data_IF_124750491454
#
_entry.id   IF_124750491454
#
_cell.length_a   1.000
_cell.length_b   1.000
_cell.length_c   1.000
_cell.angle_alpha   90.00
_cell.angle_beta   90.00
_cell.angle_gamma   90.00
#
_symmetry.space_group_name_H-M   'P 1'
#
loop_
_entity.id
_entity.type
_entity.pdbx_description
1 polymer ?
#
# COMPACT_ATOMS: atom_id res chain seq x y z
N UNK A 1 -125.21 3.15 63.77
CA UNK A 1 -125.96 2.98 62.52
C UNK A 1 -127.25 3.69 63.11
N UNK A 2 -127.76 5.30 62.92
CA UNK A 2 -128.28 5.40 62.92
C UNK A 2 -130.12 4.89 62.24
N UNK A 3 -130.59 4.16 63.27
CA UNK A 3 -131.96 3.75 62.59
C UNK A 3 -132.77 4.97 61.98
N UNK A 4 -133.11 4.52 60.51
CA UNK A 4 -133.74 5.90 59.97
C UNK A 4 -135.26 5.71 60.14
N UNK A 5 -135.83 6.66 61.05
CA UNK A 5 -137.33 6.37 61.04
C UNK A 5 -137.95 7.22 60.25
N UNK A 6 -138.34 6.48 59.40
CA UNK A 6 -139.20 6.87 58.12
C UNK A 6 -140.54 7.23 59.08
N UNK A 7 -140.48 8.93 59.09
CA UNK A 7 -141.61 9.50 59.87
C UNK A 7 -143.02 9.18 58.75
N UNK A 8 -142.58 9.31 57.35
CA UNK A 8 -143.91 8.78 56.11
C UNK A 8 -144.42 8.39 56.75
N UNK A 9 -143.78 7.15 57.01
CA UNK A 9 -144.08 5.27 56.86
C UNK A 9 -144.57 5.14 58.00
N UNK A 10 -144.79 5.90 59.10
CA UNK A 10 -145.35 5.47 60.51
C UNK A 10 -146.47 6.07 60.29
N UNK A 11 -146.28 7.43 59.71
CA UNK A 11 -147.52 8.52 59.45
C UNK A 11 -149.08 7.48 58.57
N UNK A 12 -148.39 6.83 57.35
CA UNK A 12 -149.08 5.96 56.70
C UNK A 12 -149.36 4.64 57.32
N UNK A 13 -148.78 4.49 58.03
CA UNK A 13 -149.36 2.60 59.15
C UNK A 13 -150.42 3.30 60.16
N UNK A 14 -150.24 4.67 60.38
CA UNK A 14 -151.46 4.94 61.34
C UNK A 14 -152.41 5.35 60.62
N UNK A 15 -152.46 5.99 59.18
CA UNK A 15 -153.36 5.86 58.32
C UNK A 15 -154.26 4.76 58.03
N UNK A 16 -153.23 3.88 57.68
CA UNK A 16 -154.23 2.49 57.61
C UNK A 16 -154.98 2.55 59.10
N UNK A 17 -154.16 2.51 60.26
CA UNK A 17 -154.85 1.71 61.79
C UNK A 17 -156.05 2.36 61.40
N UNK A 18 -155.86 3.87 61.48
CA UNK A 18 -157.53 4.83 61.46
C UNK A 18 -158.67 3.90 60.96
N UNK A 19 -158.12 3.81 59.47
CA UNK A 19 -158.87 3.36 58.46
C UNK A 19 -159.29 1.74 58.75
N UNK A 20 -158.76 1.37 59.44
CA UNK A 20 -159.20 -0.43 59.86
C UNK A 20 -160.45 -0.09 61.20
N UNK A 21 -159.90 0.45 61.58
CA UNK A 21 -160.50 0.61 63.22
C UNK A 21 -162.42 1.46 62.91
N UNK A 22 -162.00 2.35 61.56
CA UNK A 22 -163.52 3.05 61.33
C UNK A 22 -164.61 2.41 61.22
N UNK A 23 -165.66 2.78 62.06
CA UNK A 23 -166.99 1.49 62.17
C UNK A 23 -167.50 1.27 60.72
N UNK A 24 -167.89 -0.09 60.24
CA UNK A 24 -168.62 -0.60 59.11
C UNK A 24 -169.68 0.07 58.76
N UNK A 25 -170.43 0.65 57.86
CA UNK A 25 -171.44 1.41 57.20
C UNK A 25 -172.42 0.11 56.96
N UNK A 26 -173.41 -0.57 57.55
CA UNK A 26 -174.18 -1.46 57.21
C UNK A 26 -174.85 -1.23 55.65
N UNK A 27 -174.99 -2.08 54.70
CA UNK A 27 -175.58 -2.38 53.18
C UNK A 27 -174.50 -1.03 52.56
N UNK A 28 -173.09 -0.62 52.95
CA UNK A 28 -172.68 -0.08 52.38
C UNK A 28 -171.20 -0.98 52.13
N UNK A 29 -170.59 -0.56 51.23
CA UNK A 29 -168.78 -0.81 50.87
C UNK A 29 -167.76 0.03 51.92
N UNK A 30 -168.51 1.09 52.38
CA UNK A 30 -167.59 2.34 53.33
C UNK A 30 -167.41 1.98 54.73
N UNK A 31 -166.66 2.61 55.28
CA UNK A 31 -166.00 2.59 56.84
C UNK A 31 -166.10 4.49 56.84
N UNK A 32 -167.10 4.19 58.01
CA UNK A 32 -166.80 5.84 59.11
C UNK A 32 -165.42 5.78 59.49
N UNK A 33 -165.14 7.15 58.96
CA UNK A 33 -163.60 7.47 59.42
C UNK A 33 -163.58 9.14 60.12
N UNK A 34 -162.99 9.40 61.45
CA UNK A 34 -162.70 10.77 61.45
C UNK A 34 -162.43 11.35 60.67
N UNK A 35 -162.93 12.10 60.14
CA UNK A 35 -162.18 13.34 58.43
C UNK A 35 -160.75 13.96 59.16
N UNK A 36 -160.75 14.44 60.52
CA UNK A 36 -160.32 15.25 60.64
C UNK A 36 -158.76 14.49 61.11
N UNK A 37 -158.60 13.08 61.60
CA UNK A 37 -157.55 12.53 61.73
C UNK A 37 -157.00 12.14 61.23
N UNK A 38 -157.83 11.92 59.92
CA UNK A 38 -157.13 11.28 58.49
C UNK A 38 -156.49 12.34 57.62
N UNK A 39 -157.45 13.49 57.61
CA UNK A 39 -156.70 14.73 56.51
C UNK A 39 -155.26 15.32 57.42
N UNK A 40 -155.25 15.11 58.90
CA UNK A 40 -154.11 15.68 58.93
C UNK A 40 -152.89 14.63 59.42
N UNK A 41 -152.99 13.23 59.15
CA UNK A 41 -152.09 12.45 58.69
C UNK A 41 -151.58 12.57 57.11
N UNK A 42 -152.97 12.57 56.66
CA UNK A 42 -152.58 12.71 55.46
C UNK A 42 -151.73 14.29 54.78
N UNK A 43 -151.63 15.10 55.17
CA UNK A 43 -150.91 16.26 55.21
C UNK A 43 -149.70 16.35 55.86
N UNK A 44 -149.83 15.41 57.06
CA UNK A 44 -148.40 15.04 57.43
C UNK A 44 -147.53 14.46 56.18
N UNK A 45 -147.64 12.75 55.93
CA UNK A 45 -147.19 12.46 54.52
C UNK A 45 -147.10 13.56 53.56
N UNK A 46 -148.22 14.15 52.92
CA UNK A 46 -147.83 15.42 51.73
C UNK A 46 -146.75 16.49 52.16
N UNK A 47 -146.72 16.42 53.37
CA UNK A 47 -145.43 17.38 53.51
C UNK A 47 -144.32 17.15 53.57
N UNK A 48 -143.84 15.91 54.62
CA UNK A 48 -142.61 15.09 54.76
C UNK A 48 -142.24 14.29 53.75
N UNK A 49 -143.26 13.67 53.13
CA UNK A 49 -142.78 12.35 51.45
C UNK A 49 -141.96 13.44 50.79
N UNK A 50 -142.36 14.49 50.09
CA UNK A 50 -141.34 15.45 49.17
C UNK A 50 -140.01 15.82 49.44
N UNK A 51 -139.76 15.55 50.50
CA UNK A 51 -138.24 15.93 51.18
C UNK A 51 -137.86 14.52 51.49
N UNK A 52 -138.34 13.81 51.43
CA UNK A 52 -137.60 12.01 51.96
C UNK A 52 -137.17 11.58 50.22
N UNK A 53 -137.96 11.90 49.70
CA UNK A 53 -137.59 11.54 48.02
C UNK A 53 -136.32 12.42 47.58
N UNK A 54 -136.89 13.70 47.86
CA UNK A 54 -135.40 14.53 47.19
C UNK A 54 -134.43 14.08 48.03
N UNK A 55 -134.10 13.33 49.47
CA UNK A 55 -132.84 13.40 50.00
C UNK A 55 -132.79 11.80 49.61
N UNK A 56 -133.47 11.35 48.94
CA UNK A 56 -132.94 9.61 48.51
C UNK A 56 -132.17 9.96 46.86
N UNK A 57 -133.34 10.84 46.22
CA UNK A 57 -132.88 10.84 45.01
C UNK A 57 -131.25 11.82 44.93
N UNK A 58 -131.27 12.78 45.83
CA UNK A 58 -129.43 13.03 46.03
C UNK A 58 -128.52 12.24 46.20
N UNK A 59 -128.99 11.38 47.27
CA UNK A 59 -128.00 10.26 47.83
C UNK A 59 -128.02 9.11 46.82
N UNK A 60 -128.98 8.76 45.60
CA UNK A 60 -128.36 8.49 44.05
C UNK A 60 -127.67 9.29 43.56
N UNK A 61 -127.49 10.28 43.28
CA UNK A 61 -127.17 10.81 42.70
C UNK A 61 -125.67 10.89 43.09
N UNK A 62 -125.15 11.34 44.71
CA UNK A 62 -124.18 11.06 45.02
C UNK A 62 -123.56 9.93 44.82
N UNK A 63 -123.99 9.08 44.77
CA UNK A 63 -123.71 7.80 44.76
C UNK A 63 -122.88 7.37 43.10
N UNK A 64 -123.72 7.75 42.27
CA UNK A 64 -123.38 7.81 40.94
C UNK A 64 -122.38 8.61 40.68
N UNK A 65 -122.32 9.99 41.37
CA UNK A 65 -120.89 10.55 41.15
C UNK A 65 -119.81 9.82 41.81
N UNK A 66 -119.94 9.47 42.94
CA UNK A 66 -118.66 8.43 43.79
C UNK A 66 -118.24 7.15 42.35
N UNK A 67 -119.32 6.44 42.31
CA UNK A 67 -119.02 5.56 40.97
C UNK A 67 -118.41 6.15 39.91
N UNK A 68 -118.69 6.62 39.33
CA UNK A 68 -117.84 7.41 38.43
C UNK A 68 -116.99 7.84 38.51
N UNK A 69 -116.72 8.90 39.55
CA UNK A 69 -115.32 9.34 40.24
C UNK A 69 -114.40 7.94 40.64
N UNK A 70 -114.66 6.71 40.88
CA UNK A 70 -113.76 5.58 41.60
C UNK A 70 -113.54 5.06 40.09
N UNK A 71 -114.23 4.84 39.12
CA UNK A 71 -114.15 4.11 37.89
C UNK A 71 -113.31 4.98 36.48
N UNK A 72 -113.21 6.38 37.21
CA UNK A 72 -112.21 7.28 36.26
C UNK A 72 -111.40 7.25 36.87
N UNK A 73 -111.04 7.08 38.33
CA UNK A 73 -109.76 6.68 38.95
C UNK A 73 -108.85 5.28 38.57
N UNK A 74 -109.65 4.35 38.40
CA UNK A 74 -109.05 2.79 38.34
C UNK A 74 -108.61 2.74 36.85
N UNK A 75 -109.38 3.45 36.16
CA UNK A 75 -109.22 3.68 34.32
C UNK A 75 -108.17 4.65 34.69
N UNK A 76 -107.53 5.72 35.14
CA UNK A 76 -106.23 6.38 35.27
C UNK A 76 -105.30 5.44 35.67
N UNK A 77 -105.38 4.87 36.61
CA UNK A 77 -104.54 4.49 37.79
C UNK A 77 -103.96 3.03 36.44
N UNK A 78 -104.52 2.42 35.43
CA UNK A 78 -104.82 1.02 35.11
C UNK A 78 -104.08 1.75 33.83
N UNK A 79 -104.14 3.01 32.92
CA UNK A 79 -103.61 3.77 32.49
C UNK A 79 -102.00 3.94 32.05
N UNK A 80 -101.76 4.40 33.58
CA UNK A 80 -100.38 4.61 33.95
C UNK A 80 -99.48 3.58 34.45
N UNK A 81 -100.49 2.15 34.84
CA UNK A 81 -99.43 1.24 34.86
C UNK A 81 -99.18 0.62 33.57
N UNK A 82 -99.91 0.77 32.82
CA UNK A 82 -100.00 0.21 31.15
C UNK A 82 -98.82 1.19 30.79
N UNK A 83 -98.45 2.30 30.84
CA UNK A 83 -97.38 2.97 30.10
C UNK A 83 -96.28 2.84 30.55
N UNK A 84 -96.55 2.84 32.21
CA UNK A 84 -95.66 2.29 32.96
C UNK A 84 -94.63 0.56 32.63
N UNK A 85 -95.55 0.00 32.33
CA UNK A 85 -94.93 -1.29 31.93
C UNK A 85 -94.13 -1.29 30.36
N UNK A 86 -95.06 -0.45 29.69
CA UNK A 86 -94.65 -0.50 28.07
C UNK A 86 -93.24 -0.13 28.11
N UNK A 87 -93.21 1.48 29.17
CA UNK A 87 -91.60 1.74 29.05
C UNK A 87 -90.61 0.93 29.89
N UNK A 88 -90.95 0.54 30.84
CA UNK A 88 -90.09 -0.30 31.80
C UNK A 88 -89.33 -1.74 30.12
N UNK A 89 -90.73 -2.14 29.69
CA UNK A 89 -89.98 -3.26 28.58
C UNK A 89 -89.08 -2.65 27.54
N UNK A 90 -89.46 -1.42 26.67
CA UNK A 90 -88.97 -1.13 26.16
C UNK A 90 -87.63 -0.63 26.26
N UNK A 91 -87.55 -0.01 27.82
CA UNK A 91 -85.63 0.03 28.49
C UNK A 91 -85.37 -1.46 28.60
N UNK A 92 -86.19 -2.04 28.40
CA UNK A 92 -85.09 -3.49 28.88
C UNK A 92 -84.88 -4.18 27.63
N UNK A 93 -85.77 -3.89 26.41
CA UNK A 93 -85.53 -4.44 25.16
C UNK A 93 -84.31 -3.61 24.54
N UNK A 94 -84.24 -2.71 24.78
CA UNK A 94 -82.93 -1.36 24.92
C UNK A 94 -81.83 -2.04 24.81
N UNK A 95 -81.98 -2.34 26.15
CA UNK A 95 -80.87 -2.85 27.37
C UNK A 95 -80.48 -4.14 26.42
N UNK A 96 -81.16 -5.35 26.22
CA UNK A 96 -80.68 -6.09 25.90
C UNK A 96 -80.23 -6.58 24.57
N UNK A 97 -80.84 -5.46 23.65
CA UNK A 97 -80.13 -5.16 22.49
C UNK A 97 -78.40 -4.45 22.53
N UNK A 98 -78.63 -3.77 23.48
CA UNK A 98 -77.18 -3.11 23.30
C UNK A 98 -76.08 -3.92 24.20
N UNK A 99 -76.50 -5.07 24.83
CA UNK A 99 -75.69 -5.74 25.78
C UNK A 99 -75.35 -7.27 24.71
N UNK A 100 -76.34 -7.46 23.68
CA UNK A 100 -76.02 -7.99 22.71
C UNK A 100 -74.70 -7.45 21.81
N UNK A 101 -74.77 -6.17 21.02
CA UNK A 101 -74.06 -6.15 20.28
C UNK A 101 -72.95 -5.90 20.95
N UNK A 102 -72.69 -5.28 22.17
CA UNK A 102 -71.13 -5.30 23.02
C UNK A 102 -70.68 -6.37 23.04
N UNK A 103 -71.33 -7.60 23.24
CA UNK A 103 -70.50 -8.98 23.36
C UNK A 103 -70.02 -9.16 22.22
N UNK A 104 -71.10 -9.20 20.79
CA UNK A 104 -70.62 -9.22 19.95
C UNK A 104 -69.48 -8.30 19.15
N UNK A 105 -69.63 -7.32 19.72
CA UNK A 105 -68.16 -6.77 18.87
C UNK A 105 -67.03 -6.86 20.12
N UNK A 106 -67.19 -7.20 21.41
CA UNK A 106 -66.05 -7.97 21.95
C UNK A 106 -65.39 -8.68 21.61
N UNK A 107 -66.40 -9.96 21.21
CA UNK A 107 -65.75 -10.99 20.79
C UNK A 107 -65.24 -11.23 19.31
N UNK A 108 -65.83 -10.12 18.26
CA UNK A 108 -65.04 -9.69 16.78
C UNK A 108 -63.64 -9.48 17.45
N UNK A 109 -63.44 -8.23 18.12
CA UNK A 109 -62.14 -7.51 18.60
C UNK A 109 -61.03 -8.55 19.05
N UNK A 110 -61.80 -9.40 20.00
CA UNK A 110 -60.80 -10.75 20.52
C UNK A 110 -60.29 -11.27 19.00
N UNK A 111 -61.46 -11.93 18.25
CA UNK A 111 -60.86 -12.18 17.26
C UNK A 111 -59.99 -11.78 16.56
N UNK A 112 -59.80 -10.45 16.24
CA UNK A 112 -59.13 -9.68 15.46
C UNK A 112 -58.03 -9.65 15.91
N UNK A 113 -57.80 -9.52 17.54
CA UNK A 113 -56.55 -9.47 18.33
C UNK A 113 -55.86 -11.06 18.01
N UNK A 114 -56.78 -11.56 18.23
CA UNK A 114 -55.70 -13.51 17.74
C UNK A 114 -55.35 -13.07 16.64
N UNK A 115 -56.17 -13.24 15.70
CA UNK A 115 -55.80 -13.21 14.39
C UNK A 115 -54.33 -12.35 13.94
N UNK A 116 -54.59 -10.90 14.41
CA UNK A 116 -53.04 -10.00 13.99
C UNK A 116 -52.37 -10.78 14.99
N UNK A 117 -52.17 -11.08 16.50
CA UNK A 117 -50.87 -11.34 17.05
C UNK A 117 -50.17 -13.04 16.04
N UNK A 118 -51.18 -13.55 15.64
CA UNK A 118 -50.91 -14.93 15.05
C UNK A 118 -49.98 -14.76 13.98
N UNK A 119 -50.68 -13.50 13.01
CA UNK A 119 -49.87 -13.29 11.52
C UNK A 119 -48.68 -12.37 12.13
N UNK A 120 -48.81 -11.51 13.25
CA UNK A 120 -47.47 -11.19 13.19
C UNK A 120 -45.89 -12.37 13.98
N UNK A 121 -46.99 -13.03 14.94
CA UNK A 121 -45.61 -14.24 15.09
C UNK A 121 -45.26 -14.89 14.10
N UNK A 122 -46.43 -15.03 12.96
CA UNK A 122 -46.13 -16.00 11.94
C UNK A 122 -44.93 -15.50 10.47
N UNK A 123 -45.45 -13.25 11.15
CA UNK A 123 -44.14 -13.08 10.20
C UNK A 123 -42.79 -12.38 10.77
N UNK A 124 -42.77 -12.54 12.40
CA UNK A 124 -41.32 -12.87 12.76
C UNK A 124 -40.91 -13.65 12.69
N UNK A 125 -41.37 -15.09 13.13
CA UNK A 125 -40.88 -16.53 13.05
C UNK A 125 -39.88 -16.38 11.33
N UNK A 126 -40.92 -15.94 10.00
CA UNK A 126 -40.60 -15.82 9.06
C UNK A 126 -39.36 -15.15 8.72
N UNK A 127 -39.64 -13.53 9.14
CA UNK A 127 -38.20 -12.77 9.36
C UNK A 127 -36.94 -12.90 9.83
N UNK A 128 -37.29 -14.13 11.21
CA UNK A 128 -35.91 -14.56 11.75
C UNK A 128 -35.89 -16.08 10.81
N UNK A 129 -36.00 -16.83 10.43
CA UNK A 129 -35.66 -17.63 9.34
C UNK A 129 -35.01 -17.46 8.32
N UNK A 130 -35.65 -16.21 7.52
CA UNK A 130 -34.93 -15.40 6.37
C UNK A 130 -33.55 -14.98 6.94
N UNK A 131 -33.03 -14.15 8.23
CA UNK A 131 -32.35 -13.51 8.41
C UNK A 131 -30.99 -14.88 8.39
N UNK A 132 -31.53 -15.91 9.76
CA UNK A 132 -30.35 -16.68 9.82
C UNK A 132 -30.14 -17.24 8.79
N UNK A 133 -31.27 -17.98 8.07
CA UNK A 133 -30.43 -18.56 6.68
C UNK A 133 -29.30 -17.17 5.45
N UNK A 134 -29.84 -16.14 5.69
CA UNK A 134 -29.35 -14.82 5.19
C UNK A 134 -27.53 -15.01 5.35
N UNK A 135 -27.76 -15.21 7.21
CA UNK A 135 -27.20 -15.48 7.85
C UNK A 135 -25.68 -16.53 7.28
N UNK A 136 -26.33 -17.24 7.45
CA UNK A 136 -25.65 -18.78 6.81
C UNK A 136 -24.76 -18.99 6.08
N UNK A 137 -25.84 -18.01 4.91
CA UNK A 137 -25.22 -17.78 3.57
C UNK A 137 -23.69 -17.10 3.54
N UNK A 138 -24.13 -15.71 4.33
CA UNK A 138 -22.78 -14.95 4.42
C UNK A 138 -21.69 -15.64 5.02
N UNK A 139 -21.86 -16.32 6.06
CA UNK A 139 -20.66 -17.02 6.84
C UNK A 139 -20.08 -17.76 5.84
N UNK A 140 -20.82 -18.60 5.19
CA UNK A 140 -20.17 -19.49 4.08
C UNK A 140 -19.99 -18.78 2.96
N UNK A 141 -20.43 -17.51 2.59
CA UNK A 141 -19.57 -16.96 1.28
C UNK A 141 -18.27 -16.51 2.04
N UNK A 142 -18.10 -16.10 2.80
CA UNK A 142 -17.00 -15.39 3.69
C UNK A 142 -15.98 -16.71 4.02
N UNK A 143 -16.71 -17.65 4.40
CA UNK A 143 -15.59 -18.77 4.32
C UNK A 143 -14.51 -19.27 3.50
N UNK A 144 -15.72 -19.15 2.61
CA UNK A 144 -15.13 -20.01 0.65
C UNK A 144 -14.40 -19.04 0.17
N UNK A 145 -14.65 -17.53 0.82
CA UNK A 145 -13.74 -16.44 0.28
C UNK A 145 -12.19 -16.37 1.17
N UNK A 146 -12.28 -16.70 2.43
CA UNK A 146 -10.97 -16.78 3.35
C UNK A 146 -10.01 -17.92 2.75
N UNK A 147 -11.15 -19.56 2.47
CA UNK A 147 -9.92 -20.98 2.14
C UNK A 147 -9.43 -20.13 0.07
N UNK A 148 -9.72 -19.36 -0.08
CA UNK A 148 -9.63 -18.85 -1.59
C UNK A 148 -8.25 -18.18 -1.06
N UNK A 149 -8.44 -16.60 -0.64
CA UNK A 149 -7.58 -15.63 -0.11
C UNK A 149 -6.33 -16.63 0.30
N UNK A 150 -6.66 -17.81 0.96
CA UNK A 150 -5.27 -18.15 1.68
C UNK A 150 -4.86 -19.37 0.91
N UNK A 151 -5.66 -19.98 0.06
CA UNK A 151 -4.97 -20.90 -1.16
C UNK A 151 -3.86 -19.68 -2.37
N UNK A 152 -4.51 -18.39 -2.57
CA UNK A 152 -3.92 -17.79 -3.13
C UNK A 152 -2.61 -17.11 -2.82
N UNK A 153 -2.79 -16.96 -1.38
CA UNK A 153 -1.52 -16.14 -0.03
C UNK A 153 -0.08 -17.18 -0.64
N UNK A 154 -0.78 -18.51 -0.47
CA UNK A 154 -0.10 -20.06 -0.33
C UNK A 154 1.04 -19.85 -1.40
N UNK A 155 0.07 -19.63 -2.95
CA UNK A 155 0.31 -19.93 -4.18
C UNK A 155 1.32 -19.04 -4.42
N UNK A 156 0.86 -17.58 -4.18
CA UNK A 156 2.03 -16.64 -4.41
C UNK A 156 3.16 -16.54 -3.33
N UNK A 157 3.27 -17.17 -2.12
CA UNK A 157 4.05 -17.33 -1.49
C UNK A 157 5.16 -18.29 -2.24
N UNK A 158 4.67 -19.48 -2.49
CA UNK A 158 5.60 -20.79 -3.27
C UNK A 158 5.98 -19.99 -5.08
N UNK A 159 5.38 -18.82 -5.30
CA UNK A 159 5.81 -18.27 -6.73
C UNK A 159 7.04 -17.44 -6.33
N UNK A 160 6.84 -16.78 -5.33
CA UNK A 160 8.04 -15.75 -4.87
C UNK A 160 9.40 -16.72 -4.56
N UNK A 161 9.14 -17.69 -3.94
CA UNK A 161 9.98 -19.02 -2.90
C UNK A 161 10.67 -19.07 -4.74
N UNK A 162 10.03 -19.81 -5.44
CA UNK A 162 10.82 -20.28 -6.90
C UNK A 162 11.75 -19.34 -7.44
N UNK A 163 10.93 -17.87 -7.96
CA UNK A 163 11.05 -16.46 -8.49
C UNK A 163 12.82 -16.35 -7.61
N UNK A 164 12.78 -16.25 -6.05
CA UNK A 164 13.91 -16.04 -5.70
C UNK A 164 15.18 -17.49 -5.51
N UNK A 165 14.45 -18.55 -5.72
CA UNK A 165 15.53 -19.80 -6.25
C UNK A 165 15.82 -19.74 -7.23
N UNK A 166 15.27 -19.11 -8.21
CA UNK A 166 16.03 -18.69 -10.06
C UNK A 166 16.83 -17.63 -9.66
N UNK A 167 16.39 -16.79 -9.05
CA UNK A 167 17.31 -15.57 -9.24
C UNK A 167 18.93 -15.98 -8.53
N UNK A 168 18.94 -16.65 -7.43
CA UNK A 168 19.76 -17.09 -6.22
C UNK A 168 21.23 -18.07 -7.60
N UNK A 169 20.23 -19.12 -8.12
CA UNK A 169 21.13 -19.62 -9.15
C UNK A 169 21.35 -18.73 -10.29
N UNK A 170 20.92 -18.01 -10.86
CA UNK A 170 21.44 -16.99 -11.76
C UNK A 170 22.58 -15.88 -11.36
N UNK A 171 22.62 -15.66 -10.67
CA UNK A 171 23.70 -15.19 -9.47
C UNK A 171 25.22 -15.73 -8.98
N UNK A 172 24.91 -17.21 -8.55
CA UNK A 172 25.53 -18.14 -8.73
C UNK A 172 26.09 -18.51 -9.71
N UNK A 173 25.77 -18.75 -10.76
CA UNK A 173 26.39 -19.01 -12.43
C UNK A 173 27.11 -18.05 -12.46
N UNK A 174 26.43 -16.93 -12.70
CA UNK A 174 27.37 -15.58 -12.99
C UNK A 174 28.50 -15.10 -12.42
N UNK A 175 28.41 -15.36 -10.55
CA UNK A 175 29.72 -15.27 -10.03
C UNK A 175 31.02 -16.21 -10.22
N UNK A 176 29.87 -17.99 -10.57
CA UNK A 176 31.01 -18.83 -11.26
C UNK A 176 31.99 -18.37 -12.69
N UNK A 177 30.98 -17.65 -13.54
CA UNK A 177 31.54 -17.84 -14.99
C UNK A 177 31.92 -16.12 -14.69
N UNK A 178 31.83 -15.78 -13.69
CA UNK A 178 33.00 -14.09 -13.36
C UNK A 178 34.73 -14.84 -13.03
N UNK A 179 34.09 -16.02 -12.26
CA UNK A 179 35.83 -16.41 -11.48
C UNK A 179 36.35 -17.22 -12.35
N UNK A 180 35.85 -17.86 -13.35
CA UNK A 180 36.26 -18.73 -14.07
C UNK A 180 36.53 -17.76 -15.28
N UNK A 181 36.37 -16.66 -15.36
CA UNK A 181 37.05 -16.03 -16.39
C UNK A 181 37.76 -15.18 -16.08
N UNK A 182 38.56 -14.82 -14.85
CA UNK A 182 39.09 -14.37 -14.45
C UNK A 182 40.49 -15.04 -14.24
N UNK A 183 39.96 -16.46 -13.81
CA UNK A 183 41.03 -17.24 -13.77
C UNK A 183 41.47 -17.49 -14.97
N UNK A 184 40.77 -17.70 -15.99
CA UNK A 184 41.31 -17.44 -17.36
C UNK A 184 42.37 -16.92 -17.95
N UNK A 185 42.30 -15.45 -17.71
CA UNK A 185 42.64 -14.20 -17.56
C UNK A 185 44.23 -14.30 -17.09
N UNK A 186 44.28 -14.56 -15.70
CA UNK A 186 45.13 -15.21 -14.69
C UNK A 186 46.35 -15.87 -15.56
N UNK A 187 45.57 -17.08 -15.99
CA UNK A 187 46.51 -18.30 -16.21
C UNK A 187 47.32 -17.70 -17.94
N UNK A 188 46.37 -16.97 -18.96
CA UNK A 188 46.69 -16.26 -19.80
C UNK A 188 48.24 -15.34 -19.62
N UNK A 189 47.76 -14.28 -18.07
CA UNK A 189 48.84 -13.47 -18.22
C UNK A 189 49.99 -14.10 -17.37
N UNK A 190 49.81 -15.33 -16.70
CA UNK A 190 50.72 -16.34 -16.17
C UNK A 190 51.93 -16.80 -17.88
N UNK A 191 51.44 -17.54 -18.67
CA UNK A 191 52.02 -18.23 -19.49
C UNK A 191 52.03 -16.90 -20.68
N UNK A 192 51.53 -15.96 -20.78
CA UNK A 192 52.82 -14.74 -21.26
C UNK A 192 53.54 -14.24 -20.44
N UNK A 193 53.92 -13.83 -19.41
CA UNK A 193 55.00 -13.89 -18.20
C UNK A 193 56.00 -15.27 -18.41
N UNK A 194 55.58 -16.31 -18.62
CA UNK A 194 56.54 -17.41 -18.84
C UNK A 194 57.18 -17.19 -20.42
N UNK A 195 56.55 -16.75 -21.13
CA UNK A 195 57.16 -16.47 -22.61
C UNK A 195 57.65 -15.33 -22.55
N UNK A 196 57.76 -14.45 -21.76
CA UNK A 196 58.73 -13.01 -21.95
C UNK A 196 60.01 -13.67 -21.25
N UNK A 197 60.01 -14.23 -20.13
CA UNK A 197 61.10 -14.35 -19.47
C UNK A 197 61.87 -15.64 -20.35
N UNK A 198 61.27 -15.88 -20.96
CA UNK A 198 61.89 -17.14 -21.94
C UNK A 198 62.86 -16.21 -23.17
N UNK A 199 62.14 -15.58 -23.56
CA UNK A 199 62.64 -14.78 -24.43
C UNK A 199 63.48 -14.03 -24.03
N UNK A 200 63.39 -13.53 -22.96
CA UNK A 200 64.50 -11.86 -22.09
C UNK A 200 65.89 -12.75 -21.95
N UNK A 201 65.34 -14.47 -21.25
CA UNK A 201 66.66 -15.43 -21.47
C UNK A 201 67.43 -15.38 -22.64
N UNK A 202 66.82 -15.94 -23.67
CA UNK A 202 67.61 -16.21 -24.87
C UNK A 202 68.03 -14.91 -25.59
N UNK A 203 67.55 -13.86 -25.20
CA UNK A 203 67.85 -12.30 -25.45
C UNK A 203 69.56 -11.86 -24.66
N UNK A 204 69.16 -12.05 -23.57
CA UNK A 204 70.23 -11.89 -22.65
C UNK A 204 71.36 -13.13 -22.97
N UNK A 205 71.40 -14.71 -23.35
CA UNK A 205 72.15 -15.48 -23.77
C UNK A 205 72.80 -14.76 -25.21
N UNK A 206 72.14 -14.20 -25.88
CA UNK A 206 72.33 -13.86 -27.70
C UNK A 206 73.60 -13.01 -27.17
N UNK A 207 72.93 -11.70 -26.62
CA UNK A 207 73.97 -10.12 -26.05
C UNK A 207 75.25 -10.72 -25.23
N UNK A 208 74.78 -11.63 -24.33
CA UNK A 208 76.33 -12.02 -23.64
C UNK A 208 77.47 -13.48 -24.68
N UNK A 209 76.55 -13.91 -25.17
CA UNK A 209 77.70 -14.72 -26.55
C UNK A 209 78.27 -13.58 -27.27
N UNK A 210 77.35 -12.37 -27.75
CA UNK A 210 78.21 -11.47 -28.77
C UNK A 210 79.22 -11.21 -28.14
N UNK A 211 79.05 -10.19 -26.88
CA UNK A 211 79.67 -9.81 -26.12
C UNK A 211 81.09 -10.34 -25.67
N UNK A 212 80.86 -11.34 -25.94
CA UNK A 212 82.35 -12.74 -25.58
C UNK A 212 82.79 -12.70 -26.50
N UNK A 213 82.52 -13.06 -27.85
CA UNK A 213 82.82 -12.87 -29.48
C UNK A 213 83.51 -11.52 -29.82
N UNK A 214 82.95 -10.66 -29.32
CA UNK A 214 83.76 -9.42 -29.48
C UNK A 214 84.84 -9.03 -28.33
N UNK A 215 84.65 -9.47 -27.32
CA UNK A 215 85.55 -9.28 -26.68
C UNK A 215 87.10 -10.14 -27.10
N UNK A 216 86.56 -11.43 -27.46
CA UNK A 216 87.61 -12.40 -27.66
C UNK A 216 88.52 -12.01 -29.17
N UNK A 217 87.60 -11.50 -30.20
CA UNK A 217 88.22 -10.59 -31.37
C UNK A 217 89.02 -9.32 -31.04
N UNK A 218 88.32 -9.14 -30.16
CA UNK A 218 89.30 -7.62 -29.81
C UNK A 218 91.19 -8.02 -29.25
N UNK A 219 90.44 -8.99 -27.74
CA UNK A 219 91.89 -9.93 -27.65
C UNK A 219 92.84 -9.99 -28.83
N UNK A 220 92.21 -11.19 -29.58
CA UNK A 220 92.89 -11.67 -30.91
C UNK A 220 93.74 -10.20 -31.32
N UNK A 221 92.77 -9.14 -32.26
CA UNK A 221 93.62 -8.29 -32.81
C UNK A 221 94.76 -7.25 -31.72
N UNK A 222 94.14 -7.19 -30.67
CA UNK A 222 95.21 -6.73 -29.70
C UNK A 222 96.86 -7.39 -29.59
N UNK A 223 96.64 -8.60 -29.46
CA UNK A 223 97.56 -9.83 -29.90
C UNK A 223 98.50 -9.74 -31.27
N UNK A 224 97.47 -9.59 -32.09
CA UNK A 224 98.19 -9.21 -33.54
C UNK A 224 98.73 -8.01 -33.83
N UNK A 225 98.07 -7.10 -33.14
CA UNK A 225 98.78 -5.83 -33.16
C UNK A 225 100.58 -5.37 -32.27
N UNK A 226 99.90 -6.45 -30.95
CA UNK A 226 101.46 -6.55 -30.54
C UNK A 226 102.44 -7.24 -31.00
N UNK A 227 102.12 -8.30 -31.36
CA UNK A 227 102.96 -9.03 -32.60
C UNK A 227 103.66 -8.61 -33.56
N UNK A 228 102.98 -7.63 -34.31
CA UNK A 228 103.51 -6.92 -35.48
C UNK A 228 103.77 -5.78 -34.99
N UNK A 229 103.86 -5.07 -33.86
CA UNK A 229 104.73 -4.13 -33.17
C UNK A 229 105.82 -4.61 -32.66
N UNK A 230 106.05 -5.64 -32.05
CA UNK A 230 107.28 -6.19 -31.58
C UNK A 230 108.09 -6.91 -32.99
N UNK A 231 107.58 -7.10 -34.12
CA UNK A 231 108.45 -7.79 -35.32
C UNK A 231 108.66 -6.14 -35.84
N UNK A 232 107.69 -4.99 -35.82
CA UNK A 232 108.49 -3.62 -36.43
C UNK A 232 109.73 -3.63 -35.11
N UNK A 233 109.71 -3.30 -34.62
CA UNK A 233 110.54 -3.27 -33.40
C UNK A 233 111.56 -3.91 -33.58
N UNK A 234 112.09 -5.32 -33.41
CA UNK A 234 112.68 -6.06 -34.00
C UNK A 234 113.87 -5.85 -35.38
N UNK A 235 112.83 -5.72 -36.35
CA UNK A 235 113.37 -4.85 -37.60
C UNK A 235 114.35 -3.50 -37.95
N UNK A 236 113.21 -2.61 -36.90
CA UNK A 236 114.07 -1.43 -37.24
C UNK A 236 115.01 -1.27 -36.23
N UNK A 237 115.21 -2.74 -35.19
CA UNK A 237 116.81 -2.91 -33.99
C UNK A 237 117.98 -3.36 -34.83
N UNK A 238 117.27 -4.37 -35.90
CA UNK A 238 118.03 -5.01 -36.95
C UNK A 238 118.41 -4.41 -38.17
N UNK A 239 117.72 -2.98 -38.65
CA UNK A 239 117.73 -2.35 -39.15
C UNK A 239 118.67 -1.39 -38.92
N UNK A 240 118.69 -0.78 -37.92
CA UNK A 240 119.89 0.02 -36.73
C UNK A 240 121.46 -0.38 -36.73
N UNK A 241 121.18 -2.00 -36.31
CA UNK A 241 122.07 -2.51 -36.02
C UNK A 241 123.35 -2.56 -37.41
N UNK A 242 122.69 -3.21 -38.42
CA UNK A 242 123.12 -2.84 -39.86
C UNK A 242 123.36 -1.72 -40.22
N UNK A 243 122.92 -0.21 -39.89
CA UNK A 243 123.39 0.79 -40.41
C UNK A 243 124.61 1.01 -39.44
N UNK A 244 124.81 0.60 -38.20
CA UNK A 244 125.98 0.70 -36.76
C UNK A 244 126.85 -0.22 -37.65
N UNK A 245 126.61 -1.47 -38.33
CA UNK A 245 128.10 -2.16 -38.58
C UNK A 245 128.43 -1.40 -40.16
N UNK A 246 127.93 -0.97 -40.82
CA UNK A 246 127.99 -0.22 -42.08
C UNK A 246 128.84 0.96 -42.17
N UNK A 247 128.04 1.97 -40.66
CA UNK A 247 128.83 3.16 -40.65
C UNK A 247 130.47 2.94 -40.16
N UNK A 248 129.76 2.11 -38.80
CA UNK A 248 131.44 1.32 -38.33
C UNK A 248 132.32 0.69 -39.25
N UNK A 249 132.20 -0.18 -40.41
CA UNK A 249 133.08 -0.59 -41.79
C UNK A 249 133.40 0.29 -42.42
N UNK A 250 132.75 1.44 -42.47
CA UNK A 250 133.00 3.01 -43.44
C UNK A 250 134.04 3.35 -42.66
N UNK A 251 133.36 3.68 -41.39
CA UNK A 251 134.73 4.51 -40.88
C UNK A 251 135.92 3.84 -40.75
N UNK A 252 136.46 2.70 -40.46
CA UNK A 252 137.26 1.46 -40.31
C UNK A 252 137.69 1.52 -41.67
N UNK A 253 137.41 1.74 -42.62
CA UNK A 253 137.73 2.05 -43.64
C UNK A 253 138.44 3.41 -44.23
N UNK A 254 138.00 3.76 -43.90
CA UNK A 254 138.38 5.53 -43.81
C UNK A 254 139.63 5.16 -42.89
N UNK A 255 139.88 5.24 -41.91
CA UNK A 255 140.67 5.09 -41.10
C UNK A 255 141.91 4.07 -41.59
N UNK A 256 141.41 2.78 -42.28
CA UNK A 256 142.80 2.53 -42.69
C UNK A 256 143.58 3.29 -44.00
N UNK A 257 142.37 3.92 -44.83
CA UNK A 257 143.31 4.96 -45.83
C UNK A 257 143.72 6.02 -45.13
N UNK A 258 143.48 6.56 -43.90
CA UNK A 258 144.15 7.33 -43.37
C UNK A 258 145.42 7.21 -42.47
N UNK A 259 145.02 5.87 -42.02
CA UNK A 259 146.43 5.37 -41.83
C UNK A 259 147.70 4.76 -42.67
N UNK A 260 147.17 4.42 -43.65
CA UNK A 260 147.88 4.24 -44.84
C UNK A 260 148.50 5.61 -45.53
N UNK A 261 147.77 6.80 -45.59
CA UNK A 261 148.15 8.12 -45.86
C UNK A 261 149.63 8.45 -44.61
N UNK A 262 148.95 7.94 -43.40
CA UNK A 262 150.09 8.73 -42.19
C UNK A 262 151.83 7.78 -42.38
N UNK A 263 151.56 6.61 -43.00
CA UNK A 263 152.58 5.73 -42.90
C UNK A 263 153.42 6.40 -43.88
N UNK A 264 152.69 6.63 -45.40
CA UNK A 264 153.25 7.18 -46.30
C UNK A 264 154.52 8.31 -45.77
N UNK A 265 153.74 9.28 -44.92
CA UNK A 265 154.62 10.46 -44.69
C UNK A 265 155.87 10.11 -44.00
N UNK A 266 155.37 8.70 -42.69
CA UNK A 266 156.29 8.61 -41.95
C UNK A 266 157.57 8.27 -42.84
N UNK A 267 157.28 7.35 -43.71
CA UNK A 267 158.59 7.28 -44.22
C UNK A 267 159.50 7.30 -45.69
N UNK A 268 158.61 9.14 -45.69
CA UNK A 268 159.41 9.83 -46.15
C UNK A 268 160.24 11.15 -45.30
N UNK A 269 160.16 11.04 -44.11
CA UNK A 269 160.34 11.94 -43.19
C UNK A 269 161.87 10.64 -42.52
N UNK A 270 162.27 9.71 -42.93
CA UNK A 270 163.43 9.26 -42.23
C UNK A 270 164.92 9.78 -42.91
N UNK A 271 163.95 9.68 -44.34
CA UNK A 271 165.46 9.71 -45.66
C UNK A 271 166.28 11.10 -45.85
N UNK A 272 165.82 12.45 -45.85
CA UNK A 272 165.94 13.66 -45.58
C UNK A 272 166.56 14.29 -44.46
N UNK A 273 167.16 13.94 -43.22
CA UNK A 273 167.67 14.99 -42.77
C UNK A 273 169.98 14.65 -42.71
N UNK A 274 170.65 14.70 -43.80
CA UNK A 274 171.76 15.52 -43.88
C UNK A 274 171.61 15.81 -45.46
N UNK A 275 171.39 17.18 -45.02
CA UNK A 275 172.29 18.15 -45.85
C UNK A 275 171.37 19.78 -45.40
N UNK A 276 172.54 20.68 -45.18
CA UNK A 276 171.99 22.02 -44.44
C UNK A 276 171.58 23.15 -45.80
N UNK A 277 171.33 24.17 -45.71
CA UNK A 277 170.82 25.62 -44.59
C UNK A 277 169.89 26.11 -45.40
N UNK A 278 169.38 27.38 -44.57
CA UNK A 278 169.29 28.71 -45.59
C UNK A 278 167.54 29.11 -45.58
N UNK A 279 167.67 30.22 -44.99
CA UNK A 279 166.20 30.98 -44.62
C UNK A 279 166.07 32.06 -46.19
N UNK A 280 164.76 32.08 -46.68
CA UNK A 280 164.23 33.34 -47.02
C UNK A 280 163.32 33.17 -47.92
N UNK A 281 161.87 34.20 -47.54
CA UNK A 281 160.71 34.61 -48.18
C UNK A 281 161.19 35.28 -49.71
N UNK A 282 160.13 35.35 -50.33
CA UNK A 282 158.53 35.91 -50.43
C UNK A 282 157.41 35.57 -51.22
N UNK A 283 156.47 36.08 -50.77
CA UNK A 283 154.79 36.66 -51.74
C UNK A 283 154.64 35.73 -52.67
N UNK A 284 153.07 35.85 -52.67
CA UNK A 284 152.08 36.18 -54.23
C UNK A 284 151.79 35.01 -54.45
N UNK A 285 150.43 33.90 -55.08
CA UNK A 285 149.14 35.05 -55.76
C UNK A 285 148.07 33.96 -55.40
N UNK A 286 147.06 34.60 -55.53
CA UNK A 286 145.32 34.29 -55.53
C UNK A 286 145.47 33.23 -55.91
N UNK A 287 143.90 32.75 -55.00
CA UNK A 287 142.33 32.63 -55.66
C UNK A 287 142.09 30.87 -55.33
N UNK A 288 140.82 31.04 -55.08
CA UNK A 288 139.42 31.56 -54.69
C UNK A 288 138.49 30.72 -53.81
N UNK A 289 137.78 31.61 -53.15
CA UNK A 289 136.27 31.28 -52.98
C UNK A 289 135.54 31.27 -53.93
N UNK A 290 134.20 30.90 -54.20
CA UNK A 290 133.42 31.17 -53.64
C UNK A 290 132.18 30.21 -52.76
N UNK A 291 131.85 30.45 -51.92
CA UNK A 291 130.27 32.00 -51.37
C UNK A 291 128.89 31.75 -52.40
N UNK A 292 128.20 32.00 -51.15
CA UNK A 292 126.55 32.07 -51.74
C UNK A 292 125.94 31.26 -51.62
N UNK A 293 124.66 31.47 -50.99
CA UNK A 293 123.83 32.35 -50.66
C UNK A 293 122.58 32.30 -51.49
N UNK A 294 121.13 32.53 -50.70
CA UNK A 294 119.89 33.02 -52.12
C UNK A 294 118.68 32.08 -51.58
N UNK A 295 117.89 32.82 -50.66
CA UNK A 295 115.98 33.67 -50.86
C UNK A 295 115.84 33.13 -51.49
N UNK A 296 114.46 32.88 -51.64
CA UNK A 296 113.50 33.24 -50.78
C UNK A 296 112.05 33.27 -51.90
N UNK A 297 110.74 33.62 -50.73
CA UNK A 297 109.30 33.80 -51.28
C UNK A 297 108.47 33.28 -51.93
N UNK A 298 107.42 32.60 -51.25
CA UNK A 298 105.83 32.97 -51.67
C UNK A 298 105.41 31.64 -52.84
N UNK A 299 103.93 31.34 -52.17
CA UNK A 299 102.40 31.70 -52.32
C UNK A 299 102.15 30.78 -53.68
N UNK A 300 101.06 30.18 -52.74
CA UNK A 300 100.07 29.97 -53.57
C UNK A 300 99.16 28.41 -54.85
N UNK A 301 98.37 27.56 -54.05
CA UNK A 301 96.84 27.49 -53.93
C UNK A 301 96.59 26.79 -54.65
N UNK A 302 95.55 26.39 -54.41
CA UNK A 302 94.40 25.44 -54.84
C UNK A 302 94.17 23.88 -54.45
N UNK A 303 93.35 23.54 -53.63
CA UNK A 303 92.18 23.35 -54.11
C UNK A 303 92.08 21.76 -54.56
N UNK A 304 91.27 20.58 -54.07
CA UNK A 304 89.94 20.84 -53.62
C UNK A 304 89.26 19.55 -52.76
N UNK A 305 88.58 20.21 -52.17
CA UNK A 305 87.13 19.43 -51.78
C UNK A 305 86.74 17.66 -51.15
N UNK A 306 86.09 17.39 -50.46
CA UNK A 306 84.99 17.99 -49.81
C UNK A 306 84.42 16.40 -48.96
N UNK A 307 83.52 16.50 -48.59
CA UNK A 307 82.16 17.51 -47.49
C UNK A 307 81.58 16.92 -46.62
N UNK A 308 81.50 17.34 -45.61
CA UNK A 308 80.27 17.34 -44.96
C UNK A 308 79.66 15.86 -44.26
N UNK A 309 79.08 16.13 -42.96
CA UNK A 309 78.39 16.69 -42.16
C UNK A 309 77.73 16.71 -40.89
N UNK A 310 77.60 17.57 -40.38
CA UNK A 310 77.24 17.77 -38.63
C UNK A 310 75.38 17.86 -38.51
N UNK A 311 74.94 17.74 -38.20
CA UNK A 311 73.61 18.02 -37.33
C UNK A 311 72.80 16.81 -35.98
N UNK A 312 73.31 17.47 -34.69
CA UNK A 312 72.21 18.11 -34.35
C UNK A 312 71.19 17.57 -33.25
N UNK A 313 71.01 18.06 -32.08
CA UNK A 313 69.86 17.01 -31.18
C UNK A 313 68.75 17.98 -30.94
N UNK A 314 67.58 17.30 -29.96
CA UNK A 314 66.46 17.92 -30.02
C UNK A 314 65.12 16.84 -29.83
N UNK A 315 65.51 16.47 -28.26
CA UNK A 315 64.05 16.80 -27.30
C UNK A 315 62.94 17.54 -27.97
N UNK A 316 62.04 16.46 -27.65
CA UNK A 316 60.78 16.44 -27.93
C UNK A 316 59.81 15.49 -27.92
#
# INVERSE_FOLDING_TARGET
>A
MSEIQFSVLDQLDQLEEIVLEGSRIPFSGGRLVNEQDAVELMDGVRASLPGQIAQADQLLQKKDEFITSARNQADEIVQKAQLQREQLVSAAAVRQEAERQVNEMRDQVRQQCEQLLQSSRQQAAQMEHEMQSKQVQLEQQFATRRQQLEQEALQRRQQLDQEALELKRQLAEHHERSRQQSAQELEQIRNEGVKLQKEAQTEAERIHNDALQFRQQTQQQCESLIQRTRHDAASVQDGANRYAEQTLGELEQRLKEMAQVVLAGRQELVKIQMIRPDSSAPETESSDTPTRQGKAVSMNKARRAASRLRSMKGTG
#
